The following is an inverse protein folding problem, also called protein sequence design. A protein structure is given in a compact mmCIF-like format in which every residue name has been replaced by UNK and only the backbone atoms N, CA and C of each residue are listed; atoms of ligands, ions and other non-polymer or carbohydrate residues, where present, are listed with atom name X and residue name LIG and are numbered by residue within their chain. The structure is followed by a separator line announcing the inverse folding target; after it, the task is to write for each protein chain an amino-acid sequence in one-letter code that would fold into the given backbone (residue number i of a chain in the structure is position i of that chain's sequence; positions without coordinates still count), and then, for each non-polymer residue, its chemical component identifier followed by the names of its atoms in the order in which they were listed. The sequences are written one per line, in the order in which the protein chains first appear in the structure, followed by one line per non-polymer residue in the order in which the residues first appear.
data_IF_146228270231
#
_entry.id   IF_146228270231
#
_cell.length_a   1.000
_cell.length_b   1.000
_cell.length_c   1.000
_cell.angle_alpha   90.00
_cell.angle_beta   90.00
_cell.angle_gamma   90.00
#
_symmetry.space_group_name_H-M   'P 1'
#
loop_
_entity.id
_entity.type
_entity.pdbx_description
1 polymer ?
#
# COMPACT_ATOMS: atom_id res chain seq x y z
N UNK A 1 5.42 35.46 -9.76
CA UNK A 1 4.34 33.88 -9.07
C UNK A 1 5.09 32.88 -8.75
N UNK A 2 6.00 32.59 -7.91
CA UNK A 2 7.05 31.58 -7.72
C UNK A 2 6.73 31.02 -5.82
N UNK A 3 6.73 32.11 -4.67
CA UNK A 3 7.17 31.17 -3.49
C UNK A 3 5.86 30.73 -3.26
N UNK A 4 4.76 30.90 -3.78
CA UNK A 4 3.12 30.33 -3.27
C UNK A 4 3.38 29.03 -3.68
N UNK A 5 3.87 28.70 -5.07
CA UNK A 5 4.46 27.56 -5.33
C UNK A 5 5.12 26.55 -4.84
N UNK A 6 6.22 27.26 -4.30
CA UNK A 6 7.43 26.36 -3.46
C UNK A 6 6.74 26.16 -2.47
N UNK A 7 6.02 27.30 -1.05
CA UNK A 7 4.96 27.29 0.13
C UNK A 7 4.36 25.97 0.04
N UNK A 8 3.50 25.86 -1.67
CA UNK A 8 2.58 24.77 -2.03
C UNK A 8 3.11 23.21 -1.77
N UNK A 9 4.35 23.28 -2.50
CA UNK A 9 5.09 21.85 -2.82
C UNK A 9 5.88 21.44 -1.55
N UNK A 10 6.73 22.11 -1.11
CA UNK A 10 6.90 22.13 0.49
C UNK A 10 5.81 21.22 1.92
N UNK A 11 4.42 22.45 1.86
CA UNK A 11 3.44 21.71 2.65
C UNK A 11 3.08 20.46 2.43
N UNK A 12 2.99 20.29 0.48
CA UNK A 12 1.88 18.63 0.44
C UNK A 12 3.36 17.84 0.66
N UNK A 13 4.62 18.04 0.70
CA UNK A 13 6.01 16.85 0.62
C UNK A 13 6.38 16.45 2.19
N UNK A 14 5.98 18.20 3.23
CA UNK A 14 5.94 17.64 4.35
C UNK A 14 5.15 16.76 4.70
N UNK A 15 3.58 16.75 4.58
CA UNK A 15 2.00 16.44 4.63
C UNK A 15 2.80 14.64 4.31
N UNK A 16 3.08 14.45 3.20
CA UNK A 16 3.60 13.26 2.73
C UNK A 16 4.65 12.45 3.38
N UNK A 17 5.15 13.09 4.43
CA UNK A 17 6.74 12.51 4.70
C UNK A 17 6.39 12.00 6.29
N UNK A 18 5.01 13.54 6.66
CA UNK A 18 4.88 12.91 8.31
C UNK A 18 3.76 11.63 8.31
N UNK A 19 3.10 11.75 7.23
CA UNK A 19 2.25 10.76 7.36
C UNK A 19 2.98 8.86 6.98
N UNK A 20 3.35 8.10 8.08
CA UNK A 20 3.82 6.65 7.64
C UNK A 20 2.57 6.10 6.83
N UNK A 21 3.39 5.50 5.32
CA UNK A 21 2.23 5.13 4.11
C UNK A 21 2.31 3.74 4.84
N UNK A 22 1.26 2.91 3.76
CA UNK A 22 0.68 1.64 4.20
C UNK A 22 2.10 0.63 3.72
N UNK A 23 3.25 0.87 2.80
CA UNK A 23 4.34 0.29 3.05
C UNK A 23 5.64 0.27 4.28
N UNK A 24 5.38 1.71 4.86
CA UNK A 24 6.14 1.25 5.86
C UNK A 24 5.32 0.41 7.00
N UNK A 25 3.79 1.03 7.48
CA UNK A 25 2.89 -0.28 7.98
C UNK A 25 3.10 -1.73 7.61
N UNK A 26 3.34 -2.08 6.38
CA UNK A 26 3.19 -3.49 6.07
C UNK A 26 4.41 -3.69 6.33
N UNK A 27 5.52 -3.14 6.42
CA UNK A 27 6.97 -3.81 6.85
C UNK A 27 7.37 -3.61 8.01
N UNK A 28 6.66 -3.05 9.05
CA UNK A 28 7.16 -3.06 10.55
C UNK A 28 6.41 -4.25 10.81
N UNK A 29 4.76 -4.30 10.36
CA UNK A 29 3.66 -5.54 10.99
C UNK A 29 4.36 -6.80 10.15
N UNK A 30 5.42 -6.88 9.25
CA UNK A 30 6.10 -8.23 8.66
C UNK A 30 7.45 -8.45 9.84
N UNK A 31 8.50 -7.15 10.43
CA UNK A 31 9.06 -7.50 11.07
C UNK A 31 8.75 -7.44 12.38
N UNK A 32 7.83 -7.07 13.25
CA UNK A 32 7.14 -7.54 14.68
C UNK A 32 6.97 -9.05 14.47
N UNK A 33 6.70 -9.73 13.32
CA UNK A 33 6.77 -11.10 13.22
C UNK A 33 7.55 -12.44 13.29
N UNK A 34 8.66 -11.61 12.12
CA UNK A 34 9.55 -12.47 12.30
C UNK A 34 10.80 -11.64 11.10
N UNK A 35 12.36 -11.44 11.63
CA UNK A 35 12.86 -10.35 10.98
C UNK A 35 13.06 -10.62 9.55
N UNK A 36 13.47 -11.84 9.33
CA UNK A 36 13.63 -12.14 8.08
C UNK A 36 12.69 -12.03 6.77
N UNK A 37 11.70 -12.43 7.47
CA UNK A 37 10.12 -12.15 6.78
C UNK A 37 9.90 -10.25 6.06
N UNK A 38 10.29 -9.48 7.17
CA UNK A 38 10.36 -8.03 7.23
C UNK A 38 11.64 -8.17 6.40
N UNK A 39 12.61 -8.41 5.68
CA UNK A 39 13.87 -8.37 5.02
C UNK A 39 13.44 -7.88 3.76
N UNK A 40 12.69 -9.42 3.23
CA UNK A 40 11.95 -9.76 1.81
C UNK A 40 11.17 -8.57 1.81
N UNK A 41 9.97 -8.25 2.47
CA UNK A 41 8.85 -7.54 2.24
C UNK A 41 9.84 -5.54 1.90
N UNK A 42 10.76 -5.55 2.72
CA UNK A 42 11.79 -4.56 2.38
C UNK A 42 12.54 -4.33 1.07
N UNK A 43 12.80 -5.63 0.64
CA UNK A 43 13.74 -5.79 -0.72
C UNK A 43 12.80 -5.56 -1.75
N UNK A 44 11.62 -6.03 -1.33
CA UNK A 44 10.45 -6.15 -3.06
C UNK A 44 9.46 -4.81 -2.52
N UNK A 45 9.67 -3.79 -1.76
CA UNK A 45 8.73 -2.80 -2.11
C UNK A 45 10.09 -1.31 -2.38
N UNK A 46 11.15 -1.66 -2.38
CA UNK A 46 12.22 -1.47 -2.73
C UNK A 46 12.91 -1.39 -3.91
N UNK A 47 12.78 -2.38 -4.64
CA UNK A 47 12.81 -3.03 -6.12
C UNK A 47 11.59 -2.58 -6.95
N UNK A 48 10.48 -2.52 -6.31
CA UNK A 48 9.18 -1.72 -6.97
C UNK A 48 9.44 -0.13 -7.03
N UNK A 49 9.87 0.13 -5.96
CA UNK A 49 9.85 1.70 -6.40
C UNK A 49 11.04 1.96 -7.20
N UNK A 50 12.35 1.18 -7.06
CA UNK A 50 13.16 1.55 -8.11
C UNK A 50 12.93 1.33 -9.53
N UNK A 51 12.25 0.39 -9.82
CA UNK A 51 11.31 0.40 -11.53
C UNK A 51 10.59 1.35 -11.46
N UNK A 52 9.84 1.92 -10.34
CA UNK A 52 8.40 3.03 -10.65
C UNK A 52 9.72 4.74 -11.27
N UNK A 53 10.83 4.83 -10.24
CA UNK A 53 11.48 5.40 -10.36
C UNK A 53 12.55 5.74 -11.53
N UNK A 54 12.67 4.88 -12.06
CA UNK A 54 13.85 4.21 -13.20
C UNK A 54 12.49 4.68 -14.58
N UNK A 55 11.29 4.02 -14.41
CA UNK A 55 9.91 4.19 -15.35
C UNK A 55 10.13 5.53 -15.79
N UNK A 56 9.76 6.45 -14.72
CA UNK A 56 9.71 7.79 -14.12
C UNK A 56 10.29 8.78 -14.98
N UNK A 57 11.81 8.53 -14.94
CA UNK A 57 13.49 9.16 -15.30
C UNK A 57 13.26 9.07 -16.92
N UNK A 58 13.24 8.04 -17.44
CA UNK A 58 13.06 7.23 -18.76
C UNK A 58 11.85 8.09 -19.31
N UNK A 59 11.24 8.86 -19.12
CA UNK A 59 10.24 10.05 -19.82
C UNK A 59 8.68 9.46 -19.68
N UNK A 60 8.32 8.69 -19.09
CA UNK A 60 7.02 8.44 -18.61
C UNK A 60 6.08 9.45 -18.56
N UNK A 61 6.56 10.41 -18.06
CA UNK A 61 5.88 11.85 -18.60
C UNK A 61 5.57 12.51 -19.85
N UNK A 62 6.66 12.45 -20.45
CA UNK A 62 6.88 12.66 -22.21
C UNK A 62 5.60 11.38 -22.94
N UNK A 63 5.77 10.67 -22.45
CA UNK A 63 4.49 9.45 -23.38
C UNK A 63 3.09 10.04 -22.95
N UNK A 64 3.04 9.84 -21.25
CA UNK A 64 1.27 11.05 -20.90
C UNK A 64 1.32 12.60 -21.52
N UNK A 65 2.18 13.14 -21.86
CA UNK A 65 1.86 13.84 -22.22
C UNK A 65 1.62 14.55 -23.71
N UNK A 66 1.96 13.39 -24.57
CA UNK A 66 1.57 13.15 -25.48
C UNK A 66 0.20 12.78 -26.34
N UNK A 67 -0.56 12.41 -24.66
CA UNK A 67 -2.21 11.87 -25.06
C UNK A 67 -2.57 11.96 -23.56
N UNK A 68 -3.56 13.40 -23.75
CA UNK A 68 -4.14 14.04 -22.22
C UNK A 68 -5.10 12.77 -22.07
N UNK A 69 -5.52 12.51 -22.98
CA UNK A 69 -6.85 10.90 -22.84
C UNK A 69 -6.92 9.80 -22.15
N UNK A 70 -5.40 9.46 -21.55
CA UNK A 70 -4.38 8.33 -20.39
C UNK A 70 -4.38 9.19 -19.16
N UNK A 71 -4.41 10.15 -19.14
CA UNK A 71 -4.10 10.86 -17.89
C UNK A 71 -5.31 10.99 -17.17
N UNK A 72 -6.18 11.08 -18.16
CA UNK A 72 -8.15 11.61 -17.27
C UNK A 72 -8.28 9.83 -17.21
N UNK A 73 -8.07 9.20 -17.54
CA UNK A 73 -8.81 7.62 -17.26
C UNK A 73 -7.49 7.34 -16.24
N UNK A 74 -6.33 7.78 -16.23
CA UNK A 74 -5.60 6.97 -15.12
C UNK A 74 -6.28 7.94 -13.65
N UNK A 75 -6.40 9.38 -13.47
CA UNK A 75 -7.11 10.08 -12.62
C UNK A 75 -8.74 9.14 -12.21
N UNK A 76 -9.33 8.85 -13.14
CA UNK A 76 -10.67 8.40 -12.81
C UNK A 76 -10.40 7.07 -12.30
N UNK A 77 -9.64 6.33 -12.71
CA UNK A 77 -9.13 4.94 -12.04
C UNK A 77 -8.98 5.23 -10.72
N UNK A 78 -7.67 5.58 -10.56
CA UNK A 78 -7.13 6.39 -9.43
C UNK A 78 -7.92 6.44 -8.96
N UNK A 79 -8.90 7.78 -8.69
CA UNK A 79 -9.51 8.43 -7.71
C UNK A 79 -11.07 7.50 -7.23
N UNK A 80 -11.32 6.45 -7.97
CA UNK A 80 -12.30 5.35 -7.47
C UNK A 80 -11.49 4.39 -6.47
N UNK A 81 -10.40 4.10 -7.07
CA UNK A 81 -9.61 3.07 -6.05
C UNK A 81 -9.39 3.76 -5.35
N UNK A 82 -9.13 4.35 -4.56
CA UNK A 82 -9.04 5.39 -3.44
C UNK A 82 -9.86 5.61 -2.56
N UNK A 83 -10.69 5.96 -3.54
CA UNK A 83 -12.56 6.01 -2.61
C UNK A 83 -12.69 4.80 -2.20
N UNK A 84 -12.57 3.73 -3.16
CA UNK A 84 -13.14 2.32 -2.66
C UNK A 84 -12.20 1.89 -1.30
N UNK A 85 -10.52 2.16 -1.19
CA UNK A 85 -10.21 1.87 -0.38
C UNK A 85 -10.93 3.15 1.30
N UNK A 86 -10.78 3.85 0.64
CA UNK A 86 -11.42 4.81 1.79
C UNK A 86 -12.47 4.45 2.32
N UNK A 87 -13.80 3.87 1.83
CA UNK A 87 -14.88 3.35 2.45
C UNK A 87 -14.55 1.93 3.06
N UNK A 88 -13.52 1.35 2.51
CA UNK A 88 -13.42 -0.02 3.30
C UNK A 88 -12.75 -0.20 4.61
N UNK A 89 -11.96 1.07 4.05
CA UNK A 89 -11.59 1.58 5.72
C UNK A 89 -12.59 1.85 7.09
N UNK A 90 -13.05 2.79 6.59
CA UNK A 90 -14.22 3.66 7.51
C UNK A 90 -15.54 2.27 7.74
N UNK A 91 -15.25 1.63 6.58
CA UNK A 91 -16.46 0.34 7.11
C UNK A 91 -15.65 -0.88 8.38
N UNK A 92 -14.80 -1.09 8.19
CA UNK A 92 -13.82 -1.64 9.22
C UNK A 92 -13.78 -1.62 10.54
N UNK A 93 -13.61 -0.18 10.83
CA UNK A 93 -13.28 0.68 11.99
C UNK A 93 -14.64 0.97 12.77
N UNK A 94 -15.70 0.83 11.72
CA UNK A 94 -17.08 0.96 12.45
C UNK A 94 -17.39 -0.03 12.84
N UNK A 95 -16.96 -1.84 12.17
CA UNK A 95 -17.47 -2.66 12.83
C UNK A 95 -16.39 -2.51 14.60
N UNK A 96 -15.60 -2.11 14.72
CA UNK A 96 -14.59 -2.68 15.44
C UNK A 96 -14.99 -1.80 16.84
N UNK A 97 -15.96 -0.29 16.78
CA UNK A 97 -16.15 0.69 18.12
C UNK A 97 -17.33 -0.13 18.21
N UNK A 98 -18.27 -0.95 17.71
CA UNK A 98 -19.63 -1.59 18.48
C UNK A 98 -19.02 -3.04 19.05
N UNK A 99 -17.78 -3.64 18.69
CA UNK A 99 -17.87 -4.84 19.58
C UNK A 99 -17.41 -4.92 20.81
N UNK A 100 -18.05 -4.98 22.01
CA UNK A 100 -18.55 -5.01 23.40
C UNK A 100 -18.82 -7.00 22.91
N UNK A 101 -18.86 -7.71 23.56
CA UNK A 101 -18.67 -8.90 23.80
C UNK A 101 -18.87 -9.79 22.40
N UNK A 102 -18.11 -11.41 22.27
CA UNK A 102 -18.38 -12.40 21.06
C UNK A 102 -19.71 -13.37 21.75
N UNK A 103 -20.73 -13.62 20.74
CA UNK A 103 -20.39 -14.92 20.12
C UNK A 103 -20.54 -15.07 18.60
N UNK A 104 -21.29 -14.38 17.79
CA UNK A 104 -21.93 -14.36 16.91
C UNK A 104 -20.99 -14.43 15.82
N UNK A 105 -19.51 -15.01 15.66
CA UNK A 105 -18.38 -15.15 14.99
C UNK A 105 -18.24 -15.96 13.89
N UNK A 106 -19.79 -16.72 13.43
CA UNK A 106 -19.36 -18.42 12.84
C UNK A 106 -20.65 -18.08 11.33
N UNK A 107 -21.32 -17.06 11.14
CA UNK A 107 -22.98 -17.05 10.43
C UNK A 107 -22.88 -15.93 9.54
N UNK A 108 -21.97 -15.14 9.33
CA UNK A 108 -22.07 -13.98 8.67
C UNK A 108 -20.50 -13.76 7.34
N UNK A 109 -20.14 -14.74 6.81
CA UNK A 109 -19.16 -14.94 5.49
C UNK A 109 -18.41 -13.45 5.01
N UNK A 110 -17.68 -12.75 6.03
CA UNK A 110 -16.95 -11.54 5.13
C UNK A 110 -15.47 -12.29 5.25
N UNK A 111 -15.17 -13.46 5.26
CA UNK A 111 -14.15 -13.94 4.82
C UNK A 111 -12.96 -13.94 3.59
N UNK A 112 -13.73 -12.68 3.40
CA UNK A 112 -12.68 -12.08 1.75
C UNK A 112 -11.84 -10.97 2.38
N UNK A 113 -12.11 -9.77 3.18
CA UNK A 113 -11.52 -8.94 3.52
C UNK A 113 -10.91 -8.85 5.12
N UNK A 114 -11.18 -10.35 5.84
CA UNK A 114 -10.60 -10.12 6.88
C UNK A 114 -9.55 -11.44 6.90
N UNK A 115 -8.29 -11.13 6.44
CA UNK A 115 -7.22 -11.45 6.47
C UNK A 115 -6.93 -13.13 5.47
N UNK A 116 -5.76 -13.09 5.46
CA UNK A 116 -4.52 -12.23 4.53
C UNK A 116 -4.04 -12.16 3.74
N UNK A 117 -3.11 -11.54 2.79
CA UNK A 117 -1.96 -11.26 1.83
C UNK A 117 -0.69 -11.94 2.83
N UNK A 118 -1.30 -13.11 3.24
CA UNK A 118 0.07 -13.92 4.05
C UNK A 118 -0.12 -14.99 3.17
N UNK A 119 -0.70 -15.96 2.14
CA UNK A 119 -0.74 -16.79 1.45
C UNK A 119 0.09 -17.64 0.91
N UNK A 120 1.16 -16.26 0.77
CA UNK A 120 2.60 -17.26 -0.31
C UNK A 120 3.79 -16.89 0.01
N UNK A 121 4.12 -17.11 1.54
CA UNK A 121 5.62 -17.25 2.07
C UNK A 121 5.79 -17.95 2.71
N UNK A 122 5.00 -18.94 2.94
CA UNK A 122 4.93 -20.27 3.31
C UNK A 122 6.34 -21.28 3.11
N UNK A 123 6.49 -21.30 1.65
CA UNK A 123 6.98 -21.74 0.69
C UNK A 123 8.46 -21.39 1.09
N UNK A 124 9.01 -20.35 1.63
CA UNK A 124 10.71 -20.15 1.94
C UNK A 124 10.97 -20.56 2.60
N UNK A 125 10.49 -21.27 3.99
CA UNK A 125 10.73 -22.09 5.19
C UNK A 125 10.97 -23.56 4.68
N UNK A 126 10.43 -23.96 3.68
CA UNK A 126 10.92 -25.04 3.84
C UNK A 126 12.22 -25.44 2.29
N UNK A 127 12.66 -24.48 1.58
CA UNK A 127 13.51 -25.08 0.63
C UNK A 127 14.97 -24.51 1.61
N UNK A 128 14.94 -24.19 2.59
CA UNK A 128 16.24 -23.12 3.17
C UNK A 128 17.02 -23.91 4.02
N UNK A 129 15.85 -24.89 4.91
CA UNK A 129 16.12 -25.96 5.87
C UNK A 129 16.52 -27.18 5.46
N UNK A 130 16.23 -27.69 4.60
CA UNK A 130 16.49 -28.84 3.64
C UNK A 130 18.02 -29.20 2.98
N UNK A 131 19.05 -28.21 3.14
CA UNK A 131 20.54 -28.57 2.55
C UNK A 131 21.66 -27.64 3.51
N UNK A 132 21.01 -27.96 4.95
CA UNK A 132 21.96 -27.34 6.09
C UNK A 132 22.36 -28.25 6.93
#
# INVERSE_FOLDING_TARGET
MTLSVFGALAAVWAAAITLPGPDVLQIVRMGTKNRHLGMWCALGVMTGNTIWIVGSLLGFAAVLAARPEIVHLIQLVGGLYIAWMGVSSVRSGWQRICLIPKPWCFLLDIRAVCQPQYGGYVDYCDSSVSDR
#
